data_IF_896768576664
#
_entry.id   IF_896768576664
#
_cell.length_a   1.000
_cell.length_b   1.000
_cell.length_c   1.000
_cell.angle_alpha   90.00
_cell.angle_beta   90.00
_cell.angle_gamma   90.00
#
_symmetry.space_group_name_H-M   'P 1'
#
loop_
_entity.id
_entity.type
_entity.pdbx_description
1 polymer ?
#
# COMPACT_ATOMS: atom_id res chain seq x y z
N UNK A 1 -1.46 0.65 8.23
CA UNK A 1 -2.11 1.34 6.87
C UNK A 1 -3.12 2.23 7.26
N UNK A 2 -4.13 2.37 8.24
CA UNK A 2 -4.54 3.49 8.92
C UNK A 2 -4.03 4.86 8.68
N UNK A 3 -3.15 5.12 8.82
CA UNK A 3 -2.32 6.26 9.09
C UNK A 3 -2.08 6.54 7.64
N UNK A 4 -1.36 5.80 6.61
CA UNK A 4 -1.32 6.57 5.14
C UNK A 4 -2.36 6.37 4.69
N UNK A 5 -3.54 5.54 5.11
CA UNK A 5 -4.91 6.05 4.80
C UNK A 5 -5.69 7.57 4.36
N UNK A 6 -4.88 7.97 5.53
CA UNK A 6 -5.13 9.41 6.27
C UNK A 6 -4.40 10.57 5.59
N UNK A 7 -2.97 9.89 5.40
CA UNK A 7 -2.26 11.51 4.73
C UNK A 7 -0.88 10.21 4.23
N UNK A 8 -0.93 11.12 3.06
CA UNK A 8 0.22 10.76 2.33
C UNK A 8 1.77 10.83 3.06
N UNK A 9 2.10 11.62 3.78
CA UNK A 9 3.40 11.82 4.08
C UNK A 9 3.37 11.45 5.71
N UNK A 10 2.21 10.37 6.26
CA UNK A 10 2.08 9.92 7.43
C UNK A 10 3.69 9.61 8.18
N UNK A 11 4.47 10.19 9.29
CA UNK A 11 5.51 9.79 10.26
C UNK A 11 5.19 8.64 10.70
N UNK A 12 5.21 7.60 9.63
CA UNK A 12 5.39 6.05 9.91
C UNK A 12 6.65 5.53 9.65
N UNK A 13 7.29 4.55 9.71
CA UNK A 13 8.67 3.53 9.46
C UNK A 13 8.51 3.20 7.97
N UNK A 14 7.52 2.57 7.78
CA UNK A 14 6.99 2.40 6.11
C UNK A 14 7.33 3.48 5.14
N UNK A 15 7.44 4.59 5.46
CA UNK A 15 7.47 6.22 4.71
C UNK A 15 8.73 6.24 4.83
N UNK A 16 9.44 5.70 5.63
CA UNK A 16 10.77 6.13 5.86
C UNK A 16 11.93 5.55 5.21
N UNK A 17 13.46 5.68 4.45
CA UNK A 17 14.36 5.57 4.02
C UNK A 17 14.08 4.29 2.93
N UNK A 18 14.99 3.16 3.04
CA UNK A 18 14.34 1.77 1.88
C UNK A 18 13.45 1.40 2.58
N UNK A 19 12.44 1.68 3.36
CA UNK A 19 11.52 1.36 3.90
C UNK A 19 10.30 1.55 3.23
N UNK A 20 10.33 2.82 2.68
CA UNK A 20 9.09 3.75 1.59
C UNK A 20 9.30 2.58 0.56
N UNK A 21 10.56 2.26 -0.04
CA UNK A 21 10.45 1.63 -1.32
C UNK A 21 9.93 0.14 -1.48
N UNK A 22 10.30 -0.10 -0.34
CA UNK A 22 9.50 -1.93 0.02
C UNK A 22 8.44 -1.93 0.49
N UNK A 23 7.64 -0.79 1.08
CA UNK A 23 6.28 -1.09 1.46
C UNK A 23 5.33 0.35 1.22
N UNK A 24 6.12 1.13 1.49
CA UNK A 24 4.97 2.86 1.37
C UNK A 24 4.97 3.14 0.08
N UNK A 25 5.28 2.79 -0.65
CA UNK A 25 5.08 2.96 -2.43
C UNK A 25 3.89 2.35 -2.68
N UNK A 26 3.61 1.09 -2.39
CA UNK A 26 2.32 0.20 -2.68
C UNK A 26 1.38 0.36 -1.72
N UNK A 27 1.62 0.79 -0.38
CA UNK A 27 0.75 1.11 0.40
C UNK A 27 -0.08 2.65 0.28
N UNK A 28 1.07 3.54 -0.34
CA UNK A 28 -0.08 5.05 -1.55
C UNK A 28 -0.33 4.15 -2.54
N UNK A 29 -0.15 3.34 -3.68
CA UNK A 29 -0.82 2.87 -4.58
C UNK A 29 -1.80 2.20 -4.27
N UNK A 30 -2.07 1.59 -3.39
CA UNK A 30 -3.22 0.81 -2.61
C UNK A 30 -4.62 1.98 -1.80
N UNK A 31 -4.06 2.76 -1.20
CA UNK A 31 -5.08 4.13 -0.88
C UNK A 31 -5.07 5.02 -2.36
N UNK A 32 -4.56 4.87 -3.17
CA UNK A 32 -5.16 5.96 -4.36
C UNK A 32 -6.31 4.20 -5.11
N UNK A 33 -6.57 3.04 -4.74
CA UNK A 33 -7.02 2.74 -6.10
C UNK A 33 -6.30 1.50 -7.21
N UNK A 34 -4.87 2.70 -7.17
CA UNK A 34 -4.24 1.70 -8.44
C UNK A 34 -3.86 0.53 -8.25
N UNK A 35 -3.81 0.09 -6.73
CA UNK A 35 -3.65 -2.18 -6.76
C UNK A 35 -4.90 -2.06 -5.67
N UNK A 36 -5.16 -3.49 -5.70
CA UNK A 36 -5.89 -3.68 -5.06
C UNK A 36 -5.14 -5.66 -4.15
N UNK A 37 -5.93 -5.68 -2.73
CA UNK A 37 -5.04 -6.94 -2.13
C UNK A 37 -6.51 -7.81 -2.58
N UNK A 38 -6.41 -9.12 -2.64
CA UNK A 38 -7.07 -10.03 -3.37
C UNK A 38 -7.26 -11.24 -2.50
N UNK A 39 -7.90 -11.84 -1.52
CA UNK A 39 -8.00 -13.22 -0.89
C UNK A 39 -8.28 -14.42 -1.82
N UNK A 40 -6.87 -15.23 -2.55
CA UNK A 40 -7.36 -16.06 -3.17
C UNK A 40 -6.92 -17.82 -1.52
N UNK A 41 -7.94 -18.26 -1.61
CA UNK A 41 -8.06 -18.69 -0.41
C UNK A 41 -7.35 -18.44 0.75
N UNK A 42 -6.23 -19.46 1.36
CA UNK A 42 -5.44 -18.56 2.24
C UNK A 42 -4.49 -17.93 1.78
N UNK A 43 -4.49 -17.54 0.78
CA UNK A 43 -3.13 -16.10 -0.08
C UNK A 43 -3.88 -15.07 0.14
N UNK A 44 -2.97 -13.59 0.47
CA UNK A 44 -3.12 -13.07 0.02
C UNK A 44 -2.44 -12.28 -1.55
N UNK A 45 -2.97 -11.72 -2.48
CA UNK A 45 -2.01 -11.54 -3.26
C UNK A 45 -2.93 -10.00 -4.17
N UNK A 46 -0.99 -9.07 -4.47
CA UNK A 46 -1.42 -8.09 -4.92
C UNK A 46 -1.95 -7.96 -6.30
N UNK A 47 -2.59 -7.13 -6.90
CA UNK A 47 -3.63 -7.25 -7.75
C UNK A 47 -3.42 -5.33 -8.54
N UNK A 48 -3.04 -5.14 -9.87
CA UNK A 48 -3.09 -4.12 -10.43
C UNK A 48 -5.23 -4.16 -10.92
N UNK A 49 -5.43 -2.25 -10.88
CA UNK A 49 -6.96 -2.02 -10.76
C UNK A 49 -6.53 -1.57 -12.58
N UNK A 50 -7.17 -1.95 -13.80
CA UNK A 50 -7.74 -1.39 -14.71
C UNK A 50 -8.76 -0.59 -14.96
N UNK A 51 -8.72 0.98 -14.84
CA UNK A 51 -9.62 1.77 -15.11
C UNK A 51 -10.22 2.11 -16.29
#
# INVERSE_FOLDING_TARGET
LEKIAIDDEADVDAMKGWRRKLFGEDALKLKKGEIALVLNGSRVEVVEIEG
#
